data_IF_725273652190
#
_entry.id   IF_725273652190
#
_cell.length_a   1.000
_cell.length_b   1.000
_cell.length_c   1.000
_cell.angle_alpha   90.00
_cell.angle_beta   90.00
_cell.angle_gamma   90.00
#
_symmetry.space_group_name_H-M   'P 1'
#
loop_
_entity.id
_entity.type
_entity.pdbx_description
1 polymer ?
#
# COMPACT_ATOMS: atom_id res chain seq x y z
N UNK A 1 -25.78 44.53 12.91
CA UNK A 1 -25.22 44.30 11.38
C UNK A 1 -23.51 44.25 11.34
N UNK A 2 -23.17 44.46 12.00
CA UNK A 2 -21.57 44.75 11.23
C UNK A 2 -21.13 43.04 12.47
N UNK A 3 -21.94 43.05 13.77
CA UNK A 3 -21.19 41.44 14.10
C UNK A 3 -21.56 40.72 13.70
N UNK A 4 -22.40 39.92 12.49
CA UNK A 4 -22.71 39.12 11.63
C UNK A 4 -22.08 38.65 10.90
N UNK A 5 -21.36 39.91 10.34
CA UNK A 5 -20.76 39.34 9.04
C UNK A 5 -19.30 38.72 9.35
N UNK A 6 -18.59 39.38 11.05
CA UNK A 6 -17.69 38.55 11.83
C UNK A 6 -17.68 36.89 11.80
N UNK A 7 -19.05 36.69 12.21
CA UNK A 7 -19.21 35.23 12.53
C UNK A 7 -19.25 34.39 11.54
N UNK A 8 -19.97 35.11 10.17
CA UNK A 8 -19.57 34.29 8.71
C UNK A 8 -18.28 34.44 8.38
N UNK A 9 -17.64 35.27 7.98
CA UNK A 9 -16.40 35.20 7.61
C UNK A 9 -15.30 33.61 8.28
N UNK A 10 -15.53 33.67 9.58
CA UNK A 10 -15.17 33.00 10.43
C UNK A 10 -15.36 31.10 10.41
N UNK A 11 -16.91 31.04 9.98
CA UNK A 11 -16.92 29.93 9.50
C UNK A 11 -16.28 29.11 8.05
N UNK A 12 -16.04 30.19 6.82
CA UNK A 12 -15.69 29.98 5.40
C UNK A 12 -14.06 29.34 5.62
N UNK A 13 -13.46 29.01 6.92
CA UNK A 13 -11.96 28.99 6.83
C UNK A 13 -11.73 28.08 7.42
N UNK A 14 -12.68 26.69 7.47
CA UNK A 14 -12.31 25.63 7.85
C UNK A 14 -12.84 24.55 6.73
N UNK A 15 -12.86 25.25 5.59
CA UNK A 15 -12.69 24.19 4.65
C UNK A 15 -11.56 24.09 3.71
N UNK A 16 -10.90 23.16 5.08
CA UNK A 16 -9.33 22.11 4.91
C UNK A 16 -9.61 21.07 3.74
N UNK A 17 -9.76 21.40 2.26
CA UNK A 17 -9.87 20.75 1.48
C UNK A 17 -8.68 19.44 2.00
N UNK A 18 -9.02 18.61 1.90
CA UNK A 18 -7.85 17.46 1.99
C UNK A 18 -7.71 16.72 0.64
N UNK A 19 -6.84 16.94 0.36
CA UNK A 19 -6.30 17.16 -1.25
C UNK A 19 -5.70 15.72 -0.54
N UNK A 20 -6.26 14.68 -1.53
CA UNK A 20 -5.35 12.78 -1.30
C UNK A 20 -4.72 13.35 -2.17
N UNK A 21 -3.44 12.43 -1.37
CA UNK A 21 -2.12 12.73 -1.71
C UNK A 21 -1.44 11.77 -2.90
N UNK A 22 -1.31 12.53 -4.49
CA UNK A 22 -0.95 11.14 -5.43
C UNK A 22 0.34 11.05 -4.82
N UNK A 23 0.51 9.17 -5.31
CA UNK A 23 1.93 8.50 -4.84
C UNK A 23 3.10 9.24 -6.11
N UNK A 24 4.00 9.78 -5.46
CA UNK A 24 5.01 10.21 -6.38
C UNK A 24 6.15 9.52 -6.37
N UNK A 25 6.70 9.49 -7.35
CA UNK A 25 8.43 8.75 -7.47
C UNK A 25 9.35 9.71 -6.83
N UNK A 26 10.27 8.94 -6.11
CA UNK A 26 11.05 10.42 -5.73
C UNK A 26 10.56 10.78 -4.37
N UNK A 27 9.49 10.74 -3.65
CA UNK A 27 8.92 10.98 -2.68
C UNK A 27 8.60 10.26 -1.41
N UNK A 28 8.14 10.81 -0.17
CA UNK A 28 7.59 9.70 1.04
C UNK A 28 6.45 9.67 0.82
N UNK A 29 6.20 8.14 0.99
CA UNK A 29 4.79 7.52 1.10
C UNK A 29 4.35 8.07 2.07
N UNK A 30 3.09 8.45 2.10
CA UNK A 30 2.18 9.02 3.11
C UNK A 30 2.00 7.70 4.16
N UNK A 31 1.52 7.92 5.40
CA UNK A 31 1.34 7.21 6.73
C UNK A 31 0.17 6.26 6.27
N UNK A 32 0.19 5.32 5.80
CA UNK A 32 -0.80 4.67 5.67
C UNK A 32 -1.71 3.86 6.62
N UNK A 33 -1.07 4.32 8.04
CA UNK A 33 -1.68 3.60 9.27
C UNK A 33 -1.78 2.62 9.57
N UNK A 34 -1.39 1.38 9.16
CA UNK A 34 -1.66 -0.12 9.02
C UNK A 34 -1.44 -0.60 10.45
N UNK A 35 -2.22 -0.59 11.18
CA UNK A 35 -1.99 -1.09 12.50
C UNK A 35 -2.72 -2.85 12.78
N UNK A 36 -3.52 -3.22 11.71
CA UNK A 36 -4.16 -4.74 12.09
C UNK A 36 -3.51 -5.56 11.14
N UNK A 37 -2.75 -6.91 11.28
CA UNK A 37 -2.17 -7.96 10.39
C UNK A 37 -3.20 -9.20 10.55
N UNK A 38 -3.31 -9.83 9.30
CA UNK A 38 -3.40 -11.56 9.93
C UNK A 38 -2.89 -12.00 10.73
N UNK A 39 -3.37 -12.68 11.76
CA UNK A 39 -2.23 -13.53 12.68
C UNK A 39 -1.43 -12.78 13.65
N UNK A 40 -2.32 -11.44 13.55
CA UNK A 40 -0.82 -10.32 14.06
C UNK A 40 0.19 -10.58 14.01
N UNK A 41 0.77 -10.66 12.53
CA UNK A 41 1.98 -10.79 11.89
C UNK A 41 2.45 -10.20 10.92
N UNK A 42 3.71 -9.31 11.71
CA UNK A 42 4.51 -8.29 11.13
C UNK A 42 5.35 -9.35 10.28
N UNK A 43 5.55 -8.73 8.67
CA UNK A 43 7.33 -9.45 8.14
C UNK A 43 8.60 -8.87 8.88
N UNK A 44 9.47 -9.12 8.50
CA UNK A 44 10.82 -8.85 8.37
C UNK A 44 10.98 -7.78 8.18
N UNK A 45 11.73 -6.36 8.87
CA UNK A 45 12.23 -5.73 8.35
C UNK A 45 13.19 -6.36 7.29
N UNK A 46 12.90 -5.13 6.03
CA UNK A 46 13.99 -5.62 4.98
C UNK A 46 14.59 -3.99 4.13
N UNK A 47 15.71 -3.70 3.47
CA UNK A 47 15.63 -2.71 2.61
C UNK A 47 14.42 -2.03 1.64
N UNK A 48 13.90 -3.01 0.83
CA UNK A 48 12.59 -2.84 0.43
C UNK A 48 11.70 -3.15 0.87
N UNK A 49 10.25 -2.15 0.71
CA UNK A 49 8.94 -2.85 0.97
C UNK A 49 7.87 -2.57 -0.06
N UNK A 50 7.54 -3.65 -0.71
CA UNK A 50 6.22 -3.40 -1.36
C UNK A 50 5.07 -3.60 -1.28
N UNK A 51 4.09 -2.22 -1.01
CA UNK A 51 2.41 -2.39 -0.56
C UNK A 51 1.86 -2.74 -2.05
N UNK A 52 1.03 -4.16 -1.89
CA UNK A 52 0.47 -4.66 -2.77
C UNK A 52 -1.62 -4.25 -2.43
N UNK A 53 -1.77 -3.89 -2.87
CA UNK A 53 -3.34 -3.27 -2.95
C UNK A 53 -4.17 -4.07 -3.65
N UNK A 54 -5.40 -4.99 -2.44
CA UNK A 54 -5.76 -6.38 -3.18
C UNK A 54 -6.74 -6.16 -2.94
N UNK A 55 -7.69 -7.40 -3.39
CA UNK A 55 -8.88 -7.83 -3.03
C UNK A 55 -8.72 -9.33 -3.55
N UNK A 56 -9.30 -10.76 -2.54
CA UNK A 56 -9.05 -12.21 -3.02
C UNK A 56 -10.43 -12.40 -3.73
N UNK A 57 -11.35 -11.81 -3.76
CA UNK A 57 -12.65 -12.16 -5.32
C UNK A 57 -11.82 -11.32 -6.30
N UNK A 58 -10.62 -10.71 -6.88
CA UNK A 58 -10.18 -10.33 -8.06
C UNK A 58 -9.09 -10.92 -8.74
N UNK A 59 -9.64 -11.71 -9.71
CA UNK A 59 -8.70 -12.56 -10.49
C UNK A 59 -7.87 -11.67 -10.98
N UNK A 60 -7.55 -10.69 -11.01
CA UNK A 60 -6.40 -9.65 -11.35
C UNK A 60 -5.25 -10.24 -10.58
N UNK A 61 -5.95 -9.73 -9.04
CA UNK A 61 -4.81 -9.81 -7.80
C UNK A 61 -4.39 -11.08 -7.78
N UNK A 62 -5.53 -11.79 -7.65
CA UNK A 62 -4.90 -13.33 -7.75
C UNK A 62 -3.50 -13.87 -8.22
N UNK A 63 -3.90 -13.39 -9.98
CA UNK A 63 -2.47 -13.53 -10.75
C UNK A 63 -1.45 -12.65 -10.50
N UNK A 64 -1.29 -11.35 -10.01
CA UNK A 64 -0.79 -10.55 -9.65
C UNK A 64 0.18 -11.11 -8.67
N UNK A 65 -0.60 -11.65 -7.60
CA UNK A 65 -0.16 -12.33 -6.11
C UNK A 65 0.97 -13.30 -6.56
N UNK A 66 0.35 -14.43 -7.47
CA UNK A 66 1.34 -15.44 -7.82
C UNK A 66 2.28 -15.08 -8.43
N UNK A 67 2.33 -13.61 -9.49
CA UNK A 67 3.91 -13.72 -10.37
C UNK A 67 4.55 -12.92 -9.63
N UNK A 68 4.23 -11.89 -8.20
CA UNK A 68 4.90 -11.28 -7.66
C UNK A 68 5.98 -11.90 -6.11
N UNK A 69 5.25 -13.18 -5.93
CA UNK A 69 5.34 -14.26 -4.34
C UNK A 69 6.84 -14.83 -4.76
N UNK A 70 7.52 -15.43 -6.29
CA UNK A 70 8.73 -15.72 -6.60
C UNK A 70 9.66 -14.18 -6.91
N UNK A 71 9.19 -13.58 -7.15
CA UNK A 71 10.10 -12.10 -6.99
C UNK A 71 10.32 -11.83 -5.72
N UNK A 72 9.79 -11.86 -4.53
CA UNK A 72 9.91 -11.55 -3.51
C UNK A 72 10.82 -12.48 -2.97
N UNK A 73 10.45 -13.84 -3.28
CA UNK A 73 11.68 -15.07 -2.67
C UNK A 73 12.98 -15.19 -3.25
N UNK A 74 13.26 -14.43 -4.77
CA UNK A 74 14.32 -13.89 -5.55
C UNK A 74 15.45 -12.91 -4.76
N UNK A 75 14.54 -11.89 -4.45
CA UNK A 75 14.97 -10.84 -3.92
C UNK A 75 15.92 -10.86 -2.54
N UNK A 76 15.84 -12.38 -1.64
CA UNK A 76 17.39 -12.88 -1.06
C UNK A 76 16.89 -11.63 0.34
N UNK A 77 15.78 -11.59 0.80
CA UNK A 77 15.20 -10.64 1.76
C UNK A 77 15.41 -9.37 2.04
N UNK A 78 15.97 -8.98 0.54
CA UNK A 78 15.78 -7.52 0.14
C UNK A 78 14.60 -6.51 0.33
N UNK A 79 13.73 -7.44 -0.37
CA UNK A 79 12.09 -6.80 -0.41
C UNK A 79 10.91 -7.85 0.32
N UNK A 80 10.45 -7.30 0.94
CA UNK A 80 9.07 -7.67 1.81
C UNK A 80 7.76 -7.30 0.77
N UNK A 81 6.64 -7.82 1.65
CA UNK A 81 5.59 -8.09 0.55
C UNK A 81 4.56 -7.32 1.96
N UNK A 82 3.43 -6.43 1.82
CA UNK A 82 2.40 -6.24 2.15
C UNK A 82 1.27 -6.11 1.59
N UNK A 83 0.58 -7.12 1.69
CA UNK A 83 -0.33 -6.97 1.02
C UNK A 83 -1.72 -6.49 1.70
N UNK A 84 -2.09 -5.04 1.14
CA UNK A 84 -3.03 -3.90 1.97
C UNK A 84 -4.67 -4.88 1.40
N UNK A 85 -5.58 -5.08 2.18
CA UNK A 85 -7.31 -5.27 1.71
C UNK A 85 -8.00 -4.56 2.67
N UNK A 86 -9.79 -4.12 2.01
CA UNK A 86 -10.50 -4.02 2.40
C UNK A 86 -11.32 -4.59 3.06
N UNK A 87 -11.07 -6.17 2.50
CA UNK A 87 -11.94 -7.08 3.50
C UNK A 87 -12.20 -7.42 4.76
N UNK A 88 -13.01 -8.29 5.24
CA UNK A 88 -12.79 -8.11 6.67
C UNK A 88 -11.97 -9.50 6.85
N UNK A 89 -11.65 -9.96 8.33
CA UNK A 89 -10.43 -10.26 8.45
C UNK A 89 -11.09 -12.27 8.38
N UNK A 90 -11.88 -12.86 8.68
CA UNK A 90 -12.62 -13.70 8.38
C UNK A 90 -12.37 -14.05 6.39
N UNK A 91 -12.69 -13.15 6.03
CA UNK A 91 -12.46 -13.34 4.25
C UNK A 91 -11.94 -13.33 3.74
N UNK A 92 -10.71 -12.67 4.12
CA UNK A 92 -9.77 -12.32 3.78
C UNK A 92 -8.59 -13.83 4.71
N UNK A 93 -8.72 -14.28 5.79
CA UNK A 93 -7.95 -15.01 6.37
C UNK A 93 -8.33 -16.53 5.92
N UNK A 94 -9.31 -16.99 4.78
CA UNK A 94 -9.31 -18.15 4.15
C UNK A 94 -8.93 -18.49 3.34
N UNK A 95 -8.41 -16.77 2.51
CA UNK A 95 -7.76 -17.15 1.27
C UNK A 95 -5.90 -16.20 1.27
N UNK A 96 -5.90 -15.92 2.35
CA UNK A 96 -4.45 -15.11 2.42
C UNK A 96 -3.36 -15.48 3.30
N UNK A 97 -3.89 -16.73 4.34
CA UNK A 97 -3.13 -16.80 5.43
C UNK A 97 -2.06 -17.61 4.64
N UNK A 98 -2.32 -18.74 3.85
CA UNK A 98 -1.72 -19.66 2.91
C UNK A 98 0.12 -18.91 2.37
N UNK A 99 -0.61 -17.58 2.11
CA UNK A 99 0.38 -16.63 1.32
C UNK A 99 1.63 -16.02 2.85
N UNK A 100 1.07 -16.31 3.98
CA UNK A 100 2.02 -15.59 5.13
C UNK A 100 3.12 -16.12 5.15
N UNK A 101 4.49 -15.60 4.81
CA UNK A 101 5.92 -16.35 5.25
C UNK A 101 6.60 -14.97 5.83
N UNK A 102 8.01 -15.37 6.09
CA UNK A 102 9.07 -14.39 7.04
C UNK A 102 8.93 -13.14 6.08
N UNK A 103 8.42 -12.56 5.02
CA UNK A 103 8.66 -11.42 4.21
C UNK A 103 7.10 -10.95 3.81
N UNK A 104 6.01 -11.92 3.70
CA UNK A 104 5.11 -11.40 3.36
C UNK A 104 3.56 -11.51 4.51
N UNK A 105 3.08 -10.53 4.86
CA UNK A 105 2.75 -9.76 5.26
C UNK A 105 1.20 -9.27 4.92
N UNK A 106 -0.01 -9.71 5.42
CA UNK A 106 -1.29 -8.91 4.95
C UNK A 106 -1.94 -8.12 5.92
N UNK A 107 -1.71 -6.54 5.52
CA UNK A 107 -2.68 -5.62 6.29
C UNK A 107 -4.18 -5.56 6.16
N UNK A 108 -4.98 -5.02 7.16
CA UNK A 108 -6.22 -4.97 6.63
C UNK A 108 -6.46 -3.05 6.95
N UNK A 109 -7.24 -3.03 5.99
CA UNK A 109 -7.78 -1.06 6.19
C UNK A 109 -9.44 -0.84 5.67
N UNK A 110 -9.84 -1.88 6.57
CA UNK A 110 -11.44 -1.90 6.55
C UNK A 110 -12.20 -0.42 6.07
N UNK A 111 -11.11 0.03 6.74
CA UNK A 111 -11.69 2.39 6.12
C UNK A 111 -11.63 2.35 5.22
N UNK A 112 -10.83 1.70 4.69
CA UNK A 112 -10.15 2.68 3.25
C UNK A 112 -9.55 3.05 3.47
N UNK A 113 -8.85 3.74 4.37
CA UNK A 113 -7.73 5.05 4.87
C UNK A 113 -6.73 5.05 4.19
N UNK A 114 -5.84 4.22 3.89
CA UNK A 114 -4.65 3.67 3.10
C UNK A 114 -4.83 3.92 2.03
N UNK A 115 -5.80 3.32 1.52
CA UNK A 115 -6.79 3.15 -0.38
C UNK A 115 -6.52 4.82 -0.54
N UNK A 116 -7.14 5.38 0.07
CA UNK A 116 -7.19 6.80 0.46
C UNK A 116 -6.43 7.86 0.21
N UNK A 117 -4.95 7.59 1.40
CA UNK A 117 -4.07 8.06 1.07
C UNK A 117 -2.57 8.47 0.36
N UNK A 118 -3.08 7.40 -0.67
CA UNK A 118 -1.96 6.78 -1.76
C UNK A 118 -3.22 6.74 -3.19
N UNK A 119 -4.65 7.09 -3.00
CA UNK A 119 -5.18 7.65 -4.27
C UNK A 119 -5.12 6.66 -5.10
N UNK A 120 -5.43 5.44 -4.47
CA UNK A 120 -5.77 3.93 -4.95
C UNK A 120 -6.93 3.68 -6.10
N UNK A 121 -6.93 4.15 -7.12
CA UNK A 121 -8.19 4.00 -8.29
C UNK A 121 -8.29 2.84 -8.73
N UNK A 122 -7.32 1.85 -9.09
CA UNK A 122 -7.16 0.38 -9.28
C UNK A 122 -7.11 -0.45 -8.87
N UNK A 123 -7.19 -1.63 -8.48
CA UNK A 123 -6.18 -3.42 -8.49
C UNK A 123 -5.99 -4.60 -8.98
N UNK A 124 -5.09 -4.58 -8.79
CA UNK A 124 -3.95 -4.96 -8.23
C UNK A 124 -3.21 -3.55 -8.78
N UNK A 125 -3.10 -2.93 -7.56
CA UNK A 125 -1.64 -1.89 -7.71
C UNK A 125 -0.61 -1.91 -6.34
N UNK A 126 0.46 -1.44 -6.80
CA UNK A 126 1.91 -1.55 -6.19
C UNK A 126 2.44 -0.94 -5.93
N UNK A 127 3.32 -0.22 -4.53
CA UNK A 127 4.28 0.78 -4.24
C UNK A 127 5.53 0.19 -4.00
N UNK A 128 6.36 -0.08 -4.32
CA UNK A 128 7.73 0.01 -3.78
C UNK A 128 8.43 1.17 -3.40
N UNK A 129 9.21 0.39 -1.94
CA UNK A 129 9.71 2.17 -1.61
C UNK A 129 11.10 1.51 -0.67
N UNK A 130 11.88 2.49 -0.37
CA UNK A 130 12.93 2.00 0.47
C UNK A 130 13.03 2.07 1.92
N UNK A 131 13.55 1.46 2.72
CA UNK A 131 13.26 1.66 4.43
C UNK A 131 13.48 3.63 4.86
N UNK A 132 13.66 4.25 4.23
CA UNK A 132 12.97 5.74 4.48
C UNK A 132 11.53 6.06 3.87
N UNK A 133 10.85 5.23 3.54
CA UNK A 133 9.53 5.11 2.47
C UNK A 133 9.60 6.17 1.56
N UNK A 134 10.69 6.08 0.86
CA UNK A 134 11.16 6.92 -0.61
C UNK A 134 10.16 5.80 -1.60
N UNK A 135 9.50 6.51 -2.43
CA UNK A 135 8.46 6.13 -3.44
C UNK A 135 9.55 5.54 -4.41
N UNK A 136 10.16 4.82 -4.85
CA UNK A 136 10.80 4.08 -6.17
C UNK A 136 10.19 3.44 -7.23
N UNK A 137 9.28 2.97 -7.13
CA UNK A 137 8.05 2.70 -8.20
C UNK A 137 6.27 2.64 -7.32
N UNK A 138 6.06 3.04 -8.46
CA UNK A 138 4.54 2.49 -8.31
C UNK A 138 3.72 1.99 -9.85
N UNK A 139 2.41 1.46 -9.76
CA UNK A 139 1.59 1.08 -10.66
C UNK A 139 0.45 -0.05 -10.80
N UNK A 140 0.64 -0.68 -11.81
CA UNK A 140 -0.13 -1.94 -12.08
C UNK A 140 0.59 -2.73 -11.58
N UNK A 141 0.41 -3.51 -10.54
CA UNK A 141 1.20 -4.81 -9.96
C UNK A 141 1.38 -5.81 -11.37
N UNK A 142 0.28 -6.29 -12.27
CA UNK A 142 0.99 -7.19 -13.36
C UNK A 142 1.93 -6.94 -14.38
N UNK A 143 2.70 -5.47 -14.23
CA UNK A 143 3.75 -5.06 -14.47
C UNK A 143 4.99 -5.15 -14.03
N UNK A 144 4.63 -5.25 -12.73
CA UNK A 144 5.78 -5.57 -11.81
C UNK A 144 6.57 -6.93 -12.59
N UNK A 145 7.75 -7.07 -13.17
CA UNK A 145 9.04 -7.97 -13.38
C UNK A 145 9.77 -8.06 -13.09
N UNK A 146 10.92 -9.03 -12.90
CA UNK A 146 11.76 -9.28 -12.69
C UNK A 146 13.31 -7.87 -12.97
N UNK A 147 13.18 -7.72 -14.03
CA UNK A 147 13.65 -6.54 -15.16
C UNK A 147 13.21 -5.12 -13.84
N UNK A 148 12.20 -5.02 -14.12
CA UNK A 148 11.62 -3.54 -13.35
C UNK A 148 12.09 -3.71 -11.79
N UNK A 149 11.82 -4.52 -11.15
CA UNK A 149 12.72 -5.32 -9.96
C UNK A 149 13.98 -4.97 -9.95
N UNK A 150 14.89 -5.19 -10.66
CA UNK A 150 16.78 -5.33 -11.13
C UNK A 150 16.69 -4.13 -10.82
N UNK A 151 15.90 -3.32 -11.82
CA UNK A 151 16.41 -1.78 -12.07
C UNK A 151 16.39 -0.94 -10.63
N UNK A 152 14.91 -1.28 -10.22
CA UNK A 152 14.86 -0.63 -8.70
C UNK A 152 15.93 -1.00 -7.48
N UNK A 153 16.53 -2.37 -7.28
CA UNK A 153 17.29 -2.75 -6.63
C UNK A 153 18.78 -2.09 -6.82
N UNK A 154 19.06 -2.36 -8.26
CA UNK A 154 20.55 -1.98 -8.04
C UNK A 154 20.34 0.17 -8.40
N UNK A 155 19.63 0.53 -8.51
CA UNK A 155 19.62 2.20 -8.54
C UNK A 155 19.66 2.58 -6.89
N UNK A 156 21.44 3.14 -6.91
CA UNK A 156 21.40 3.34 -5.41
C UNK A 156 21.69 5.07 -5.73
#
# INVERSE_FOLDING_TARGET
>A
MKRFCVILLLALSSLTTSYAQSVIIGEKLPDMNLRKYLMDFQPEQTPYTCYLFYHSKSELCKRSLTAIKPLIKDANAQLGLVIITKEEYEDAGVTLTEHLDDYISVAFDLQGRAFRSVNVNFIPFCIICDHKRRVLWCGNAATLTQNVLDKILTTK
#
